data_IF_594886057335
#
_entry.id   IF_594886057335
#
_cell.length_a   1.000
_cell.length_b   1.000
_cell.length_c   1.000
_cell.angle_alpha   90.00
_cell.angle_beta   90.00
_cell.angle_gamma   90.00
#
_symmetry.space_group_name_H-M   'P 1'
#
loop_
_entity.id
_entity.type
_entity.pdbx_description
1 polymer ?
#
# COMPACT_ATOMS: atom_id res chain seq x y z
N UNK A 1 11.16 -17.59 -8.67
CA UNK A 1 10.95 -16.71 -7.21
C UNK A 1 11.12 -15.25 -7.78
N UNK A 2 9.54 -14.06 -7.56
CA UNK A 2 9.37 -13.30 -8.23
C UNK A 2 9.78 -12.33 -7.20
N UNK A 3 10.76 -11.36 -7.46
CA UNK A 3 11.35 -10.06 -7.07
C UNK A 3 10.76 -8.85 -6.62
N UNK A 4 9.74 -8.76 -6.42
CA UNK A 4 9.37 -7.17 -6.21
C UNK A 4 10.75 -6.17 -6.42
N UNK A 5 10.82 -5.34 -7.22
CA UNK A 5 11.70 -4.11 -6.87
C UNK A 5 11.03 -2.93 -5.62
N UNK A 6 10.55 -2.47 -5.60
CA UNK A 6 9.39 -1.55 -4.89
C UNK A 6 8.30 -1.83 -3.82
N UNK A 7 7.85 -1.67 -2.57
CA UNK A 7 6.94 -1.90 -1.79
C UNK A 7 6.31 -0.85 -1.83
N UNK A 8 5.00 0.26 -2.23
CA UNK A 8 4.38 1.04 -1.77
C UNK A 8 3.64 0.67 -0.77
N UNK A 9 3.19 1.48 0.16
CA UNK A 9 2.46 1.21 1.35
C UNK A 9 1.23 2.57 1.18
N UNK A 10 0.27 2.76 1.05
CA UNK A 10 -0.95 3.39 0.82
C UNK A 10 -1.92 3.50 2.70
N UNK A 11 -1.68 4.35 3.52
CA UNK A 11 -2.67 4.16 4.69
C UNK A 11 -2.69 5.12 5.21
N UNK A 12 -3.71 5.50 6.48
CA UNK A 12 -4.27 6.06 7.01
C UNK A 12 -2.98 7.52 7.73
N UNK A 13 -3.19 8.28 8.18
CA UNK A 13 -1.92 9.04 8.41
C UNK A 13 -2.13 8.79 10.01
N UNK A 14 -3.27 8.70 10.70
CA UNK A 14 -3.38 8.35 11.86
C UNK A 14 -3.06 6.60 13.07
N UNK A 15 -2.50 6.17 11.30
CA UNK A 15 -1.84 4.62 11.61
C UNK A 15 -0.38 4.92 12.57
N UNK A 16 -0.30 4.17 13.55
CA UNK A 16 0.78 3.91 15.04
C UNK A 16 2.29 4.23 13.90
N UNK A 17 2.92 5.13 14.55
CA UNK A 17 4.03 5.26 14.58
C UNK A 17 4.85 4.15 14.20
N UNK A 18 5.32 3.27 15.00
CA UNK A 18 6.02 1.80 14.95
C UNK A 18 5.78 1.42 13.74
N UNK A 19 4.33 1.13 13.14
CA UNK A 19 4.07 0.44 12.12
C UNK A 19 4.65 0.99 10.90
N UNK A 20 4.44 2.31 10.81
CA UNK A 20 5.12 3.30 9.41
C UNK A 20 6.71 2.85 9.70
N UNK A 21 7.19 2.92 10.79
CA UNK A 21 8.80 3.32 10.98
C UNK A 21 9.08 1.74 10.50
N UNK A 22 8.63 0.57 10.84
CA UNK A 22 8.80 -0.87 10.68
C UNK A 22 8.86 -1.01 8.83
N UNK A 23 7.74 -0.76 8.35
CA UNK A 23 7.48 -0.37 6.80
C UNK A 23 8.51 0.34 6.05
N UNK A 24 9.06 1.68 6.33
CA UNK A 24 9.99 2.06 6.12
C UNK A 24 11.74 1.65 6.22
N UNK A 25 11.77 1.04 7.20
CA UNK A 25 12.89 0.24 7.37
C UNK A 25 13.45 -1.21 6.77
N UNK A 26 12.12 -1.58 6.78
CA UNK A 26 11.87 -2.76 5.36
C UNK A 26 12.39 -2.08 3.88
N UNK A 27 12.05 -0.66 3.60
CA UNK A 27 12.50 -0.04 2.44
C UNK A 27 10.86 -0.04 1.68
N UNK A 28 10.09 -0.07 2.31
CA UNK A 28 8.37 0.54 1.55
C UNK A 28 8.72 2.37 1.30
N UNK A 29 8.07 2.67 0.45
CA UNK A 29 7.59 3.99 0.37
C UNK A 29 6.39 3.66 1.35
N UNK A 30 5.94 4.90 2.22
CA UNK A 30 4.74 5.06 3.01
C UNK A 30 4.38 6.64 2.54
N UNK A 31 2.70 6.20 2.03
CA UNK A 31 1.85 7.13 1.14
C UNK A 31 1.07 7.33 2.55
N UNK A 32 0.84 8.50 3.43
CA UNK A 32 -0.23 9.27 4.78
C UNK A 32 -1.54 10.13 4.06
N UNK A 33 -2.56 9.81 4.30
CA UNK A 33 -3.77 10.31 4.18
C UNK A 33 -4.41 10.64 5.38
N UNK A 34 -4.49 12.04 5.44
CA UNK A 34 -5.32 12.69 6.58
C UNK A 34 -6.80 12.34 6.47
N UNK A 35 -7.34 11.99 5.25
CA UNK A 35 -8.58 11.53 5.39
C UNK A 35 -9.47 10.03 5.28
N UNK A 36 -7.78 9.16 6.03
CA UNK A 36 -8.30 8.35 6.48
C UNK A 36 -8.33 6.63 5.61
N UNK A 37 -8.69 5.99 5.63
CA UNK A 37 -8.31 3.76 5.19
C UNK A 37 -8.70 4.38 3.84
N UNK A 38 -9.93 4.86 3.46
CA UNK A 38 -11.00 4.61 2.22
C UNK A 38 -10.42 5.74 0.94
N UNK A 39 -9.72 6.69 1.61
CA UNK A 39 -8.74 7.75 1.24
C UNK A 39 -7.70 6.78 0.24
N UNK A 40 -6.63 6.46 1.22
CA UNK A 40 -5.17 5.54 1.23
C UNK A 40 -5.70 4.29 -0.02
N UNK A 41 -6.36 3.78 0.31
CA UNK A 41 -7.10 2.75 -0.74
C UNK A 41 -7.62 2.75 -1.96
N UNK A 42 -8.72 4.07 -2.43
CA UNK A 42 -8.95 4.84 -3.51
C UNK A 42 -7.66 5.55 -4.34
N UNK A 43 -6.24 5.63 -3.78
CA UNK A 43 -5.31 6.25 -4.24
C UNK A 43 -3.97 5.05 -4.52
N UNK A 44 -4.79 3.73 -4.12
CA UNK A 44 -3.73 2.59 -4.15
C UNK A 44 -4.20 2.03 -5.79
N UNK A 45 -5.48 2.10 -5.51
CA UNK A 45 -6.03 1.77 -6.94
C UNK A 45 -5.82 2.50 -7.75
N UNK A 46 -5.73 4.09 -7.64
CA UNK A 46 -5.28 5.08 -8.73
C UNK A 46 -4.00 4.73 -9.24
N UNK A 47 -2.98 4.44 -8.15
CA UNK A 47 -1.35 4.38 -9.05
C UNK A 47 -0.96 3.18 -9.56
N UNK A 48 -1.75 1.78 -8.87
CA UNK A 48 -1.69 0.32 -9.69
C UNK A 48 -2.12 0.81 -11.25
N UNK A 49 -3.48 1.88 -11.41
CA UNK A 49 -4.14 1.89 -12.83
C UNK A 49 -3.08 2.67 -13.72
N UNK A 50 -2.54 3.30 -13.25
CA UNK A 50 -1.35 4.37 -14.24
C UNK A 50 -0.23 3.19 -14.40
N UNK A 51 0.42 2.17 -13.85
CA UNK A 51 1.59 1.28 -14.00
C UNK A 51 1.06 0.04 -14.22
N UNK A 52 1.17 -0.58 -15.45
CA UNK A 52 0.75 -1.96 -15.97
C UNK A 52 1.89 -2.95 -15.06
N UNK A 53 2.54 -2.55 -14.47
CA UNK A 53 4.21 -2.96 -14.10
C UNK A 53 3.72 -3.07 -11.99
N UNK A 54 2.56 -2.81 -11.65
CA UNK A 54 2.18 -2.18 -10.55
C UNK A 54 0.86 -3.97 -10.26
N UNK A 55 0.94 -4.55 -9.04
CA UNK A 55 0.10 -5.09 -8.33
C UNK A 55 -0.29 -4.82 -7.17
N UNK A 56 -1.57 -4.62 -7.34
CA UNK A 56 -2.19 -4.39 -5.87
C UNK A 56 -2.96 -5.21 -4.99
N UNK A 57 -2.23 -5.68 -3.98
CA UNK A 57 -2.54 -6.37 -2.71
C UNK A 57 -3.77 -5.75 -1.88
N UNK A 58 -5.21 -6.53 -2.28
CA UNK A 58 -6.34 -5.94 -1.98
C UNK A 58 -7.35 -7.44 -1.22
N UNK A 59 -7.35 -6.75 -0.01
CA UNK A 59 -7.88 -7.72 0.89
C UNK A 59 -9.52 -8.32 0.85
N UNK A 60 -10.02 -6.77 -0.11
CA UNK A 60 -11.43 -6.57 0.07
C UNK A 60 -11.88 -7.74 -1.01
N UNK A 61 -10.90 -7.87 -1.60
CA UNK A 61 -11.42 -8.90 -3.36
C UNK A 61 -10.18 -9.92 -3.77
N UNK A 62 -9.21 -10.47 -3.10
CA UNK A 62 -8.33 -11.23 -3.78
C UNK A 62 -9.00 -12.46 -3.05
N UNK A 63 -8.71 -12.80 -4.25
CA UNK A 63 -9.77 -15.20 -4.51
C UNK A 63 -8.16 -15.56 -4.13
N UNK A 64 -7.08 -15.03 -3.85
CA UNK A 64 -5.77 -15.30 -3.54
C UNK A 64 -5.34 -15.31 -2.12
N UNK A 65 -6.04 -14.63 -1.01
CA UNK A 65 -5.45 -14.20 0.30
C UNK A 65 -6.51 -15.35 1.59
N UNK A 66 -7.85 -15.33 0.53
CA UNK A 66 -9.23 -16.42 0.89
C UNK A 66 -9.33 -17.42 0.24
#
# INVERSE_FOLDING_TARGET
MIKFKTSYVHMAAAAKKWEKDLLRNKGATIFEYTAGYSKAVEEGRIQVNKNQMCYLIDDEKSKHLF
#
